data_IF_662117159797
#
_entry.id   IF_662117159797
#
_cell.length_a   1.000
_cell.length_b   1.000
_cell.length_c   1.000
_cell.angle_alpha   90.00
_cell.angle_beta   90.00
_cell.angle_gamma   90.00
#
_symmetry.space_group_name_H-M   'P 1'
#
loop_
_entity.id
_entity.type
_entity.pdbx_description
1 polymer ?
#
# COMPACT_ATOMS: atom_id res chain seq x y z
N UNK A 1 16.61 -12.12 0.01
CA UNK A 1 15.44 -11.46 -0.03
C UNK A 1 14.91 -10.58 1.37
N UNK A 2 14.44 -9.65 0.62
CA UNK A 2 14.30 -8.50 2.23
C UNK A 2 12.97 -8.49 2.22
N UNK A 3 12.29 -8.93 3.62
CA UNK A 3 10.77 -9.06 4.20
C UNK A 3 11.00 -8.22 5.14
N UNK A 4 9.55 -7.43 5.03
CA UNK A 4 8.66 -6.73 6.41
C UNK A 4 8.13 -7.86 6.84
N UNK A 5 8.55 -9.24 7.03
CA UNK A 5 7.39 -10.23 7.63
C UNK A 5 6.93 -9.62 9.03
N UNK A 6 7.63 -9.51 9.51
CA UNK A 6 8.47 -9.11 11.28
C UNK A 6 7.99 -7.66 11.45
N UNK A 7 7.77 -6.58 10.73
CA UNK A 7 7.13 -5.45 11.01
C UNK A 7 5.83 -5.45 10.92
N UNK A 8 5.14 -6.46 9.76
CA UNK A 8 3.82 -6.17 9.39
C UNK A 8 3.24 -7.32 10.26
N UNK A 9 4.28 -8.47 11.11
CA UNK A 9 3.73 -8.98 12.43
C UNK A 9 3.09 -8.23 13.45
N UNK A 10 4.10 -7.35 13.79
CA UNK A 10 4.13 -6.55 14.75
C UNK A 10 2.80 -5.30 14.77
N UNK A 11 2.53 -4.82 13.45
CA UNK A 11 2.16 -3.77 13.22
C UNK A 11 0.65 -4.36 13.15
N UNK A 12 0.08 -6.09 12.79
CA UNK A 12 -1.19 -6.63 12.91
C UNK A 12 -1.46 -6.62 14.34
N UNK A 13 -0.45 -6.72 15.19
CA UNK A 13 -0.25 -7.40 16.42
C UNK A 13 -1.05 -5.76 17.29
N UNK A 14 -0.05 -4.54 16.96
CA UNK A 14 -0.28 -3.18 17.70
C UNK A 14 -1.81 -2.77 17.19
N UNK A 15 -2.14 -3.08 15.54
CA UNK A 15 -3.58 -2.88 15.58
C UNK A 15 -4.37 -3.70 15.93
N UNK A 16 -4.70 -4.38 16.51
CA UNK A 16 -5.40 -5.41 17.25
C UNK A 16 -5.30 -5.52 19.24
N UNK A 17 -4.38 -4.97 19.12
CA UNK A 17 -3.91 -4.65 20.95
C UNK A 17 -4.44 -2.95 20.79
N UNK A 18 -4.49 -2.30 20.03
CA UNK A 18 -5.00 -0.58 20.18
C UNK A 18 -6.36 -0.68 20.36
N UNK A 19 -6.71 0.79 21.55
CA UNK A 19 -7.79 1.25 21.32
C UNK A 19 -8.15 1.87 20.22
N UNK A 20 -8.46 1.60 18.51
CA UNK A 20 -8.38 1.88 17.38
C UNK A 20 -8.82 3.92 17.67
N UNK A 21 -10.27 3.84 18.15
CA UNK A 21 -10.97 4.92 18.37
C UNK A 21 -10.21 6.21 18.73
N UNK A 22 -8.99 5.28 20.15
CA UNK A 22 -8.24 6.68 21.02
C UNK A 22 -7.15 6.94 20.35
N UNK A 23 -6.58 5.78 19.13
CA UNK A 23 -5.52 6.45 18.15
C UNK A 23 -5.64 7.37 17.31
N UNK A 24 -6.72 7.12 16.77
CA UNK A 24 -7.56 8.14 15.76
C UNK A 24 -7.51 9.47 15.98
N UNK A 25 -7.81 9.38 16.93
CA UNK A 25 -8.27 10.78 17.57
C UNK A 25 -7.56 11.92 17.96
N UNK A 26 -6.49 11.44 18.70
CA UNK A 26 -5.83 12.65 19.57
C UNK A 26 -4.21 13.34 19.08
N UNK A 27 -4.11 12.88 18.22
CA UNK A 27 -3.14 13.50 17.39
C UNK A 27 -2.69 13.75 16.34
N UNK A 28 -3.18 14.73 15.01
CA UNK A 28 -3.45 14.78 13.80
C UNK A 28 -1.88 15.49 13.69
N UNK A 29 -0.88 15.19 13.29
CA UNK A 29 0.00 16.18 12.38
C UNK A 29 0.13 16.23 10.84
N UNK A 30 -0.08 17.37 10.38
CA UNK A 30 0.10 17.55 8.42
C UNK A 30 1.41 16.96 8.17
N UNK A 31 1.42 16.00 7.26
CA UNK A 31 2.56 15.96 6.62
C UNK A 31 2.72 17.22 5.30
N UNK A 32 3.67 16.83 4.45
CA UNK A 32 4.06 17.39 3.63
C UNK A 32 3.04 17.51 2.22
N UNK A 33 2.66 16.44 2.16
CA UNK A 33 1.32 15.83 1.14
C UNK A 33 0.03 16.88 1.28
N UNK A 34 0.04 17.25 3.00
CA UNK A 34 -1.08 17.49 3.06
C UNK A 34 -2.64 16.72 3.73
N UNK A 35 -2.33 15.58 3.86
CA UNK A 35 -2.72 14.21 4.40
C UNK A 35 -2.09 14.83 6.32
N UNK A 36 -3.24 13.95 7.13
CA UNK A 36 -3.04 13.84 8.53
C UNK A 36 -2.00 12.49 8.54
N UNK A 37 -1.18 13.08 9.56
CA UNK A 37 -0.66 11.83 10.07
C UNK A 37 -1.17 11.25 11.78
N UNK A 38 -1.53 10.24 11.79
CA UNK A 38 -1.91 9.57 12.98
C UNK A 38 -0.85 8.80 13.70
N UNK A 39 -0.96 8.56 14.97
CA UNK A 39 -0.07 8.27 16.41
C UNK A 39 -0.04 6.74 15.59
N UNK A 40 -0.97 5.72 15.17
CA UNK A 40 -0.64 4.76 14.57
C UNK A 40 0.08 4.88 13.49
N UNK A 41 0.25 5.58 12.45
CA UNK A 41 0.90 5.77 11.49
C UNK A 41 2.73 6.06 11.92
N UNK A 42 2.29 6.76 12.41
CA UNK A 42 4.02 6.83 12.83
C UNK A 42 4.57 5.86 13.61
N UNK A 43 3.69 5.83 14.45
CA UNK A 43 4.06 3.58 15.04
C UNK A 43 4.28 3.30 14.49
N UNK A 44 3.66 2.56 13.31
CA UNK A 44 4.04 1.45 12.32
C UNK A 44 5.35 2.02 11.35
N UNK A 45 5.26 3.35 10.94
CA UNK A 45 7.07 3.82 10.61
C UNK A 45 7.79 3.12 11.16
N UNK A 46 7.82 3.88 12.40
CA UNK A 46 8.59 3.14 13.30
C UNK A 46 9.17 1.69 13.37
N UNK A 47 8.16 0.94 13.45
CA UNK A 47 8.14 -0.51 13.46
C UNK A 47 9.08 -1.12 12.38
N UNK A 48 8.58 -0.30 11.26
CA UNK A 48 9.31 -0.82 10.17
C UNK A 48 10.97 -0.17 9.92
N UNK A 49 10.87 1.33 9.85
CA UNK A 49 12.40 1.92 10.14
C UNK A 49 13.25 0.81 11.03
N UNK A 50 12.99 0.46 12.39
CA UNK A 50 13.51 -0.16 13.05
C UNK A 50 14.04 -1.88 12.63
N UNK A 51 13.31 -2.64 11.88
CA UNK A 51 13.49 -3.69 11.20
C UNK A 51 14.85 -3.29 10.00
N UNK A 52 14.33 -2.37 9.04
CA UNK A 52 15.27 -1.41 8.26
C UNK A 52 16.52 -1.12 8.53
N UNK A 53 16.93 -0.60 9.44
CA UNK A 53 18.01 -0.58 10.10
C UNK A 53 18.81 -1.50 10.86
N UNK A 54 18.18 -3.02 10.94
CA UNK A 54 19.13 -3.71 11.19
C UNK A 54 19.63 -4.30 9.76
N UNK A 55 18.64 -4.37 8.75
CA UNK A 55 19.38 -4.83 7.74
C UNK A 55 20.63 -3.93 6.90
N UNK A 56 21.78 -4.76 6.58
CA UNK A 56 23.41 -4.02 6.31
C UNK A 56 23.05 -3.65 4.29
N UNK A 57 22.22 -4.81 3.88
CA UNK A 57 22.17 -4.24 2.32
C UNK A 57 20.70 -3.67 2.05
N UNK A 58 20.73 -2.76 3.27
CA UNK A 58 19.64 -1.63 2.90
C UNK A 58 20.32 -0.48 3.14
N UNK A 59 20.68 0.62 1.76
CA UNK A 59 20.75 1.99 1.97
C UNK A 59 20.17 2.47 2.99
N UNK A 60 18.85 3.24 2.69
CA UNK A 60 18.28 3.67 2.67
C UNK A 60 16.42 3.50 2.79
N UNK A 61 15.39 4.03 3.10
CA UNK A 61 14.15 4.27 3.07
C UNK A 61 13.88 5.56 3.05
N UNK A 62 12.55 5.35 2.29
CA UNK A 62 11.39 6.62 1.93
C UNK A 62 10.09 5.69 2.32
N UNK A 63 9.59 7.19 3.08
CA UNK A 63 8.16 6.56 3.70
C UNK A 63 7.28 7.81 3.38
N UNK A 64 6.13 7.53 3.47
CA UNK A 64 5.19 8.63 3.44
C UNK A 64 5.50 9.55 4.61
N UNK A 65 5.66 9.46 5.97
CA UNK A 65 6.27 9.67 7.31
C UNK A 65 6.95 10.39 6.96
N UNK A 66 8.03 10.65 6.07
CA UNK A 66 9.40 10.97 6.04
C UNK A 66 9.51 11.87 4.48
N UNK A 67 10.01 13.15 4.96
CA UNK A 67 10.39 13.87 3.64
C UNK A 67 11.52 14.04 2.29
N UNK A 68 12.59 13.00 2.88
CA UNK A 68 13.12 12.92 2.04
C UNK A 68 13.96 11.38 2.18
N UNK A 69 15.00 10.67 1.20
CA UNK A 69 15.60 9.90 1.45
C UNK A 69 16.50 9.74 2.70
N UNK A 70 16.03 8.80 3.79
CA UNK A 70 16.68 8.47 4.74
C UNK A 70 17.65 7.13 5.04
N UNK A 71 19.03 7.55 4.94
CA UNK A 71 20.17 6.83 4.50
C UNK A 71 20.02 6.03 6.13
N UNK A 72 20.24 4.87 5.50
CA UNK A 72 20.66 3.75 6.77
C UNK A 72 21.99 3.14 6.98
N UNK A 73 22.54 2.71 5.57
CA UNK A 73 23.94 2.10 5.37
C UNK A 73 24.50 2.44 4.04
N UNK A 74 26.03 2.81 4.13
CA UNK A 74 26.56 3.44 3.42
C UNK A 74 26.41 2.58 1.79
N UNK A 75 26.45 1.28 2.52
CA UNK A 75 26.83 0.09 1.34
C UNK A 75 25.99 -0.70 1.27
N UNK A 76 24.66 -0.45 1.48
CA UNK A 76 23.65 -0.45 1.15
C UNK A 76 23.27 -0.74 -0.45
N UNK A 77 22.30 -1.73 -1.12
CA UNK A 77 22.26 -1.85 -2.47
C UNK A 77 20.80 -1.24 -3.13
N UNK A 78 19.80 -1.23 -1.44
CA UNK A 78 18.50 -1.39 -1.63
C UNK A 78 17.91 0.13 -1.03
N UNK A 79 16.89 0.46 -1.93
CA UNK A 79 16.45 1.30 -0.95
C UNK A 79 14.68 0.97 -0.58
N UNK A 80 14.35 0.95 0.55
CA UNK A 80 12.80 0.58 0.90
C UNK A 80 11.89 1.46 0.59
N UNK A 81 11.34 1.62 -0.35
CA UNK A 81 9.83 2.80 -0.07
C UNK A 81 8.63 2.06 0.54
N UNK A 82 8.09 3.08 1.26
CA UNK A 82 6.82 2.43 2.16
C UNK A 82 5.71 3.50 2.39
N UNK A 83 4.38 3.01 2.55
CA UNK A 83 3.68 3.58 3.03
C UNK A 83 3.12 2.59 4.40
N UNK A 84 3.23 3.13 5.62
CA UNK A 84 3.42 2.24 6.77
C UNK A 84 2.02 2.04 7.22
N UNK A 85 1.17 2.81 6.71
CA UNK A 85 -0.62 2.18 6.82
C UNK A 85 -1.66 3.06 6.46
N UNK A 86 -1.62 2.40 4.65
CA UNK A 86 -2.38 2.79 3.84
C UNK A 86 -3.74 2.91 4.25
N UNK A 87 -4.54 3.93 3.95
CA UNK A 87 -6.46 3.67 4.60
C UNK A 87 -6.19 4.45 5.43
N UNK A 88 -5.22 4.73 6.52
CA UNK A 88 -5.41 4.94 8.08
C UNK A 88 -6.77 5.87 8.45
N UNK A 89 -7.00 6.67 7.39
CA UNK A 89 -8.32 7.46 7.45
C UNK A 89 -9.69 6.46 8.24
N UNK A 90 -9.48 5.22 7.81
CA UNK A 90 -10.48 4.47 7.89
C UNK A 90 -10.07 3.39 9.42
N UNK A 91 -9.38 3.83 9.58
CA UNK A 91 -8.80 3.82 11.55
C UNK A 91 -10.48 3.03 12.85
N UNK A 92 -10.72 4.68 12.70
CA UNK A 92 -11.63 4.85 13.38
C UNK A 92 -12.94 4.35 13.43
N UNK A 93 -13.40 3.87 11.80
CA UNK A 93 -14.59 3.11 11.09
C UNK A 93 -14.32 1.52 11.36
N UNK A 94 -13.08 1.25 11.41
CA UNK A 94 -12.68 -0.09 11.75
C UNK A 94 -13.02 -0.89 10.50
N UNK A 95 -12.53 -0.18 9.42
CA UNK A 95 -12.18 -0.61 7.84
C UNK A 95 -11.04 -0.84 7.67
N UNK A 96 -10.85 -2.08 7.03
CA UNK A 96 -9.41 -2.38 6.28
C UNK A 96 -8.17 -1.37 6.17
N UNK A 97 -7.26 -1.72 6.44
CA UNK A 97 -5.90 -0.80 5.72
C UNK A 97 -4.64 -1.62 5.65
N UNK A 98 -3.63 -1.37 5.54
CA UNK A 98 -2.51 -2.40 4.98
C UNK A 98 -1.08 -1.14 5.10
N UNK A 99 -0.05 -2.41 5.04
CA UNK A 99 1.24 -1.64 5.18
C UNK A 99 1.96 -2.14 3.07
N UNK A 100 2.15 -1.10 2.33
CA UNK A 100 2.52 -1.18 1.42
C UNK A 100 4.17 -0.47 0.97
N UNK A 101 4.92 -1.67 0.53
CA UNK A 101 6.07 -1.34 0.24
C UNK A 101 6.59 -1.85 -1.03
N UNK A 102 7.80 -1.45 -1.77
CA UNK A 102 8.74 -1.24 -2.51
C UNK A 102 10.53 -1.09 -2.13
N UNK A 103 10.83 -2.40 -2.97
CA UNK A 103 12.13 -2.53 -2.97
C UNK A 103 13.10 -2.36 -4.43
N UNK A 104 13.60 -1.49 -4.10
CA UNK A 104 14.49 -1.05 -5.22
C UNK A 104 16.04 -0.94 -5.13
N UNK A 105 16.70 -1.53 -6.57
CA UNK A 105 18.08 -0.97 -6.75
C UNK A 105 18.68 0.20 -6.44
N UNK A 106 19.41 0.52 -5.95
CA UNK A 106 19.83 1.68 -5.57
C UNK A 106 21.68 1.12 -6.25
N UNK A 107 21.83 2.42 -6.81
CA UNK A 107 23.20 3.12 -7.28
C UNK A 107 23.84 4.09 -6.15
N UNK A 108 24.64 3.67 -5.72
CA UNK A 108 25.27 4.60 -4.60
C UNK A 108 26.44 5.64 -5.31
N UNK A 109 26.69 5.31 -6.44
CA UNK A 109 27.75 6.02 -7.31
C UNK A 109 26.88 7.41 -7.79
N UNK A 110 25.92 6.85 -8.90
CA UNK A 110 25.09 8.12 -9.37
C UNK A 110 23.95 8.54 -8.65
N UNK A 111 23.78 7.99 -7.38
CA UNK A 111 22.53 8.32 -6.20
C UNK A 111 21.10 8.04 -7.10
N UNK A 112 20.99 7.23 -7.61
CA UNK A 112 20.02 6.69 -8.30
C UNK A 112 19.11 5.67 -8.17
N UNK A 113 17.92 5.96 -8.05
CA UNK A 113 17.00 4.47 -7.80
C UNK A 113 16.78 3.58 -9.27
N UNK A 114 17.48 2.65 -9.56
CA UNK A 114 17.11 1.62 -11.23
C UNK A 114 16.05 1.29 -11.31
N UNK A 115 15.32 0.66 -10.47
CA UNK A 115 14.24 0.16 -10.80
C UNK A 115 13.79 -0.68 -9.55
N UNK A 116 12.75 -1.44 -9.59
CA UNK A 116 11.97 -2.26 -8.50
C UNK A 116 12.21 -3.67 -8.81
N UNK A 117 12.70 -4.28 -7.16
CA UNK A 117 13.13 -5.55 -6.95
C UNK A 117 12.35 -6.78 -6.75
N UNK A 118 11.49 -6.00 -5.79
CA UNK A 118 10.71 -7.01 -5.01
C UNK A 118 9.47 -5.56 -4.90
N UNK A 119 8.08 -6.21 -4.90
CA UNK A 119 7.16 -5.51 -4.00
C UNK A 119 5.86 -6.38 -3.39
N UNK A 120 5.35 -5.75 -2.22
CA UNK A 120 4.28 -6.86 -1.29
C UNK A 120 3.57 -5.47 -0.52
N UNK A 121 2.64 -5.83 -0.18
CA UNK A 121 1.66 -5.25 1.06
C UNK A 121 1.37 -5.83 1.75
N UNK A 122 0.87 -5.78 3.03
CA UNK A 122 0.34 -6.69 4.38
C UNK A 122 -1.61 -5.79 4.44
N UNK A 123 -1.79 -6.61 4.53
CA UNK A 123 -3.32 -5.93 4.97
C UNK A 123 -4.12 -6.51 6.32
N UNK A 124 -4.66 -5.85 6.51
CA UNK A 124 -5.03 -6.08 8.42
C UNK A 124 -6.69 -5.27 8.16
N UNK A 125 -7.12 -6.48 8.00
CA UNK A 125 -8.64 -6.74 8.24
C UNK A 125 -9.46 -7.99 8.54
N UNK A 126 -10.30 -8.44 8.65
CA UNK A 126 -10.54 -10.11 8.60
C UNK A 126 -9.77 -11.04 9.06
N UNK A 127 -8.47 -11.47 8.54
CA UNK A 127 -7.73 -11.76 8.25
C UNK A 127 -6.41 -11.15 8.06
N UNK A 128 -5.23 -11.25 8.47
CA UNK A 128 -4.27 -10.13 8.04
C UNK A 128 -3.56 -11.24 7.15
N UNK A 129 -2.76 -10.72 5.94
CA UNK A 129 -2.79 -11.33 4.51
C UNK A 129 -1.24 -10.52 4.27
N UNK A 130 -0.29 -11.35 4.31
CA UNK A 130 0.98 -10.81 3.08
C UNK A 130 1.07 -11.14 2.23
N UNK A 131 0.63 -10.28 0.63
CA UNK A 131 1.18 -10.40 -0.59
C UNK A 131 2.51 -9.94 -0.96
N UNK A 132 3.37 -10.29 -1.90
CA UNK A 132 4.31 -10.08 -2.10
C UNK A 132 4.65 -11.09 -3.50
N UNK A 133 5.76 -10.01 -4.37
CA UNK A 133 6.44 -10.75 -4.97
C UNK A 133 7.74 -11.92 -5.07
N UNK A 134 7.74 -12.86 -4.88
CA UNK A 134 8.54 -14.07 -4.98
C UNK A 134 9.22 -14.87 -6.25
N UNK A 135 9.87 -15.06 -6.53
CA UNK A 135 10.49 -15.41 -7.85
C UNK A 135 9.56 -15.85 -9.09
N UNK A 136 9.23 -14.12 -9.15
CA UNK A 136 8.66 -14.13 -10.38
C UNK A 136 7.08 -13.98 -10.55
N UNK A 137 6.68 -14.57 -9.12
CA UNK A 137 4.96 -14.81 -8.80
C UNK A 137 4.53 -14.53 -7.63
N UNK A 138 3.53 -13.77 -7.78
CA UNK A 138 2.40 -12.71 -6.52
C UNK A 138 2.14 -14.04 -5.61
N UNK A 139 2.81 -14.36 -4.82
CA UNK A 139 2.67 -15.24 -3.28
C UNK A 139 1.36 -14.24 -2.47
N UNK A 140 0.40 -15.39 -2.18
CA UNK A 140 -0.56 -14.33 -0.64
C UNK A 140 -0.06 -15.42 0.98
N UNK A 141 0.16 -15.52 1.82
CA UNK A 141 0.56 -15.75 3.28
C UNK A 141 -0.20 -15.04 3.97
N UNK A 142 -0.57 -15.51 5.11
CA UNK A 142 -1.87 -15.38 6.19
C UNK A 142 -0.95 -15.73 7.28
N UNK A 143 -1.10 -14.87 8.65
CA UNK A 143 -0.74 -14.62 10.02
C UNK A 143 -1.78 -15.32 10.36
N UNK A 144 -0.66 -16.67 11.52
CA UNK A 144 -1.27 -17.54 11.83
C UNK A 144 -1.44 -17.15 13.72
N UNK A 145 -1.61 -17.70 14.48
CA UNK A 145 -1.88 -17.63 16.30
C UNK A 145 -0.94 -17.64 16.92
N UNK A 146 0.64 -17.83 15.79
CA UNK A 146 1.31 -18.21 16.30
C UNK A 146 2.44 -16.43 15.85
N UNK A 147 1.79 -15.94 15.56
CA UNK A 147 2.79 -14.72 14.66
C UNK A 147 3.48 -14.79 13.34
N UNK A 148 3.50 -16.16 12.81
CA UNK A 148 3.95 -16.53 11.75
C UNK A 148 3.06 -16.39 10.28
N UNK A 149 3.53 -16.05 9.37
CA UNK A 149 2.96 -16.25 7.95
C UNK A 149 2.94 -17.91 7.53
N UNK A 150 1.78 -18.41 6.66
CA UNK A 150 1.79 -19.18 6.41
C UNK A 150 1.25 -19.32 4.97
N UNK A 151 1.99 -19.55 3.75
CA UNK A 151 1.29 -19.82 2.71
C UNK A 151 -0.06 -20.05 2.20
N UNK A 152 -0.31 -19.86 1.52
CA UNK A 152 -1.70 -19.85 1.30
C UNK A 152 -2.05 -19.96 -0.28
N UNK A 153 -1.71 -19.20 -0.93
CA UNK A 153 -1.50 -19.66 -2.65
C UNK A 153 -0.65 -18.64 -3.40
N UNK A 154 -0.46 -18.58 -4.70
CA UNK A 154 -0.26 -18.07 -5.68
C UNK A 154 -1.65 -16.83 -6.38
N UNK A 155 -1.33 -15.95 -6.42
CA UNK A 155 -2.26 -15.22 -6.86
C UNK A 155 -2.12 -15.01 -8.30
N UNK A 156 -2.91 -15.22 -9.47
CA UNK A 156 -2.73 -15.31 -10.66
C UNK A 156 -4.04 -14.24 -11.16
N UNK A 157 -3.69 -13.54 -12.25
CA UNK A 157 -4.93 -12.63 -13.04
C UNK A 157 -5.48 -13.54 -14.37
N UNK A 158 -4.78 -14.14 -14.46
CA UNK A 158 -5.06 -15.48 -15.78
C UNK A 158 -6.43 -15.94 -15.77
N UNK A 159 -7.33 -15.80 -16.68
CA UNK A 159 -8.55 -16.13 -16.98
C UNK A 159 -9.68 -15.74 -15.69
N UNK A 160 -8.95 -14.55 -15.45
CA UNK A 160 -10.40 -13.32 -14.25
C UNK A 160 -10.91 -12.90 -15.47
N UNK A 161 -12.06 -12.65 -15.71
CA UNK A 161 -13.11 -12.02 -16.54
C UNK A 161 -14.12 -11.43 -15.77
N UNK A 162 -13.69 -10.72 -14.77
CA UNK A 162 -14.56 -10.26 -13.72
C UNK A 162 -15.15 -9.07 -14.09
N UNK A 163 -16.47 -8.38 -14.47
CA UNK A 163 -17.11 -6.73 -14.43
C UNK A 163 -17.02 -6.71 -12.75
N UNK A 164 -15.94 -6.32 -12.07
CA UNK A 164 -15.87 -5.61 -11.22
C UNK A 164 -14.74 -4.12 -11.80
N UNK A 165 -15.15 -3.47 -10.97
CA UNK A 165 -14.24 -2.13 -11.04
C UNK A 165 -14.31 -0.92 -9.81
N UNK A 166 -13.30 -0.56 -9.19
CA UNK A 166 -13.09 0.26 -7.87
C UNK A 166 -12.50 1.55 -8.18
N UNK A 167 -13.74 2.31 -8.07
CA UNK A 167 -13.48 3.81 -8.10
C UNK A 167 -14.12 4.88 -7.40
N UNK A 168 -13.73 5.64 -7.05
CA UNK A 168 -14.82 6.76 -5.98
C UNK A 168 -15.59 7.67 -7.43
N UNK A 169 -16.41 6.94 -7.42
CA UNK A 169 -17.47 7.49 -8.76
C UNK A 169 -17.78 8.98 -8.24
N UNK A 170 -17.75 9.33 -6.79
CA UNK A 170 -18.58 10.70 -6.14
C UNK A 170 -17.61 11.91 -6.80
N UNK A 171 -16.75 11.62 -7.87
CA UNK A 171 -15.54 12.21 -8.12
C UNK A 171 -15.55 12.43 -9.97
N UNK A 172 -16.46 11.77 -10.23
CA UNK A 172 -16.88 11.52 -11.68
C UNK A 172 -16.64 12.78 -12.56
N UNK A 173 -17.35 13.80 -11.51
CA UNK A 173 -17.55 15.13 -12.70
C UNK A 173 -16.47 15.95 -12.42
N UNK A 174 -15.66 15.76 -11.44
CA UNK A 174 -13.79 16.22 -11.15
C UNK A 174 -12.81 15.32 -11.72
N UNK A 175 -13.30 14.30 -12.68
CA UNK A 175 -11.87 13.69 -13.51
C UNK A 175 -11.55 14.53 -14.17
N UNK A 176 -10.47 15.22 -14.71
CA UNK A 176 -9.12 15.82 -15.42
C UNK A 176 -9.60 15.33 -16.71
N UNK A 177 -9.71 13.90 -16.30
CA UNK A 177 -9.96 13.09 -18.36
C UNK A 177 -11.39 12.73 -18.42
N UNK A 178 -12.08 13.69 -19.33
CA UNK A 178 -13.36 13.74 -19.64
C UNK A 178 -13.81 12.33 -20.23
N UNK A 179 -12.36 11.65 -21.17
CA UNK A 179 -12.73 10.25 -21.16
C UNK A 179 -13.18 9.44 -20.29
N UNK A 180 -12.87 9.48 -19.16
CA UNK A 180 -13.20 8.25 -17.99
C UNK A 180 -14.71 8.41 -18.27
N UNK A 181 -15.48 9.49 -18.09
CA UNK A 181 -17.25 9.71 -17.62
C UNK A 181 -17.56 8.41 -19.05
N UNK A 182 -17.16 8.68 -20.19
CA UNK A 182 -17.46 7.79 -21.07
C UNK A 182 -17.26 6.12 -20.65
N UNK A 183 -16.40 6.21 -20.41
CA UNK A 183 -15.85 4.53 -19.36
C UNK A 183 -16.99 3.92 -19.02
N UNK A 184 -17.64 4.73 -17.96
CA UNK A 184 -17.91 4.50 -16.71
C UNK A 184 -19.52 4.15 -17.25
N UNK A 185 -19.70 5.23 -17.87
CA UNK A 185 -21.42 4.70 -18.80
C UNK A 185 -20.98 3.22 -19.58
N UNK A 186 -20.21 3.37 -20.29
CA UNK A 186 -19.97 1.89 -20.57
C UNK A 186 -19.93 0.51 -19.73
N UNK A 187 -19.03 0.99 -18.76
CA UNK A 187 -19.05 -0.07 -18.13
C UNK A 187 -20.66 -0.42 -16.99
N UNK A 188 -21.51 0.59 -16.91
CA UNK A 188 -22.92 0.60 -16.67
C UNK A 188 -23.80 -0.16 -17.27
N UNK A 189 -23.91 -0.07 -18.84
CA UNK A 189 -24.01 -0.57 -20.40
C UNK A 189 -23.38 -2.04 -20.00
N UNK A 190 -22.40 -2.23 -19.43
CA UNK A 190 -21.88 -3.79 -19.84
C UNK A 190 -21.83 -4.59 -18.02
N UNK A 191 -22.54 -3.93 -17.49
CA UNK A 191 -22.97 -4.41 -16.72
C UNK A 191 -22.34 -4.39 -15.03
N UNK A 192 -21.04 -4.31 -15.29
CA UNK A 192 -19.69 -3.82 -14.41
C UNK A 192 -20.65 -3.78 -12.97
N UNK A 193 -20.05 -3.78 -11.95
CA UNK A 193 -20.29 -3.66 -10.25
C UNK A 193 -19.02 -2.90 -9.80
N UNK A 194 -19.49 -1.46 -9.42
CA UNK A 194 -18.83 -0.82 -8.39
C UNK A 194 -18.68 -1.29 -7.34
N UNK A 195 -17.37 -1.80 -6.71
CA UNK A 195 -16.99 -1.95 -5.75
C UNK A 195 -15.54 -0.93 -5.14
N UNK A 196 -15.76 -0.23 -4.14
CA UNK A 196 -14.96 0.84 -3.23
C UNK A 196 -15.01 0.77 -1.94
N UNK A 197 -14.16 0.81 -1.51
CA UNK A 197 -13.93 0.85 0.41
C UNK A 197 -13.08 1.61 0.62
N UNK A 198 -12.49 2.73 -0.15
CA UNK A 198 -11.64 3.78 0.19
C UNK A 198 -10.23 3.67 1.22
N UNK A 199 -9.91 2.33 1.03
CA UNK A 199 -8.61 2.21 0.99
C UNK A 199 -7.90 1.25 0.12
N UNK A 200 -6.50 1.89 -0.27
CA UNK A 200 -5.93 1.65 -1.55
C UNK A 200 -5.50 0.29 -1.58
N UNK A 201 -4.89 -0.26 -0.84
CA UNK A 201 -4.70 -1.91 -0.33
C UNK A 201 -5.86 -2.49 -0.45
N UNK A 202 -6.79 -2.19 0.34
CA UNK A 202 -8.05 -3.08 0.26
C UNK A 202 -8.39 -3.20 -1.00
N UNK A 203 -8.82 -2.36 -2.06
CA UNK A 203 -9.76 -1.88 -2.93
C UNK A 203 -8.89 -2.71 -4.29
N UNK A 204 -7.41 -2.42 -4.23
CA UNK A 204 -6.54 -2.99 -4.83
C UNK A 204 -6.07 -4.60 -4.60
N UNK A 205 -6.80 -5.01 -3.25
CA UNK A 205 -6.25 -6.36 -3.20
C UNK A 205 -7.36 -7.63 -3.62
N UNK A 206 -8.52 -6.58 -3.61
CA UNK A 206 -10.01 -7.46 -4.10
C UNK A 206 -9.48 -7.41 -5.51
N UNK A 207 -9.45 -6.31 -5.97
CA UNK A 207 -9.08 -6.35 -7.44
C UNK A 207 -8.14 -7.81 -8.04
N UNK A 208 -7.07 -7.49 -7.28
CA UNK A 208 -5.83 -8.67 -7.52
C UNK A 208 -6.54 -10.23 -7.29
N UNK A 209 -7.26 -9.88 -6.19
CA UNK A 209 -7.48 -11.75 -6.30
C UNK A 209 -8.71 -12.52 -6.67
N UNK A 210 -9.83 -11.12 -6.81
CA UNK A 210 -10.97 -11.22 -7.91
C UNK A 210 -11.33 -11.27 -9.58
N UNK A 211 -9.92 -10.25 -9.90
CA UNK A 211 -10.09 -9.55 -11.45
C UNK A 211 -10.98 -8.31 -10.76
N UNK A 212 -10.86 -7.68 -11.83
CA UNK A 212 -11.64 -6.43 -12.03
C UNK A 212 -10.82 -4.96 -12.45
N UNK A 213 -10.60 -3.94 -11.86
CA UNK A 213 -9.98 -2.84 -12.62
C UNK A 213 -10.12 -2.14 -11.17
N UNK A 214 -8.74 -1.61 -10.83
CA UNK A 214 -8.87 -0.37 -10.03
C UNK A 214 -8.46 0.83 -10.67
N UNK A 215 -8.80 1.99 -9.85
CA UNK A 215 -8.73 3.20 -11.05
C UNK A 215 -8.57 4.40 -9.73
N UNK A 216 -7.77 5.31 -9.98
CA UNK A 216 -7.70 6.42 -8.96
C UNK A 216 -6.96 7.44 -9.78
N UNK A 217 -8.05 8.50 -10.79
CA UNK A 217 -7.60 9.28 -11.97
C UNK A 217 -7.45 10.24 -11.04
N UNK A 218 -6.48 11.09 -11.61
CA UNK A 218 -6.42 12.64 -11.67
C UNK A 218 -7.67 13.22 -11.46
N UNK A 219 -7.90 14.30 -10.85
CA UNK A 219 -8.99 15.43 -10.88
C UNK A 219 -8.76 17.20 -11.21
N UNK A 220 -9.44 17.65 -11.54
CA UNK A 220 -9.34 19.00 -11.55
C UNK A 220 -8.75 19.88 -10.34
N UNK A 221 -9.12 19.45 -9.34
CA UNK A 221 -8.66 19.84 -7.88
C UNK A 221 -7.23 19.12 -8.26
N UNK A 222 -6.50 18.36 -8.16
CA UNK A 222 -5.09 17.38 -8.14
C UNK A 222 -4.98 16.53 -9.91
N UNK A 223 -4.37 17.64 -10.63
CA UNK A 223 -4.07 17.13 -12.05
C UNK A 223 -3.39 16.27 -12.19
N UNK A 224 -2.39 16.03 -11.04
CA UNK A 224 -0.60 15.11 -10.91
C UNK A 224 -1.62 13.92 -10.73
N UNK A 225 -2.94 13.36 -9.96
CA UNK A 225 -3.41 12.55 -9.25
C UNK A 225 -2.47 12.37 -7.84
N UNK A 226 -3.18 11.38 -7.21
CA UNK A 226 -2.84 12.00 -5.27
C UNK A 226 -2.10 10.91 -4.97
N UNK A 227 -1.90 9.72 -5.86
CA UNK A 227 -1.17 8.39 -5.44
C UNK A 227 0.58 8.83 -5.76
N UNK A 228 1.02 8.19 -4.73
CA UNK A 228 2.80 8.26 -4.73
C UNK A 228 3.60 7.29 -5.27
N UNK A 229 3.98 7.61 -6.45
CA UNK A 229 4.97 7.19 -6.90
C UNK A 229 5.48 5.94 -6.76
N UNK A 230 6.20 6.00 -5.70
CA UNK A 230 7.68 5.14 -4.80
C UNK A 230 7.04 3.94 -4.11
N UNK A 231 5.80 4.60 -3.19
CA UNK A 231 5.51 3.45 -1.76
C UNK A 231 3.63 3.06 -2.15
N UNK A 232 3.31 3.65 -3.22
CA UNK A 232 2.12 3.31 -3.72
C UNK A 232 1.90 2.24 -4.89
N UNK A 233 1.47 3.44 -6.08
CA UNK A 233 1.55 3.19 -7.52
C UNK A 233 2.61 2.33 -8.29
N UNK A 234 3.79 2.22 -7.98
CA UNK A 234 4.61 1.53 -8.23
C UNK A 234 4.84 -0.54 -7.71
N UNK A 235 4.72 -0.22 -6.24
CA UNK A 235 4.16 -1.23 -5.52
C UNK A 235 3.16 -2.53 -5.65
N UNK A 236 2.23 -1.71 -6.02
CA UNK A 236 1.16 -2.34 -6.56
C UNK A 236 0.46 -2.45 -7.40
N UNK A 237 1.08 -1.94 -8.83
CA UNK A 237 1.05 -2.11 -10.31
C UNK A 237 1.88 -3.80 -10.88
#
# INVERSE_FOLDING_TARGET
MIILENSCSKIANLIRSSNNLKLGSENSIENKSGDFVKQLDILSHNIIVDEIKTLPEIAGYISEESDDICFTSPTGKYIVAFDPLDGSSNINCNVTVGTIYGIYHWDSKTKEILGIQDAGYCLYGPCTNLVRTEEGKVKMYQLNSNNKFEFISIISLEGKDTKLYSLNEANSYRFFNHNLQKILIDYKIKKYNMRWVGSMVADCHRTLVQGGIFMYPATVFNTNGKLRLAYESMPMA
#
